data_IF_840155109125
#
_entry.id   IF_840155109125
#
_cell.length_a   1.000
_cell.length_b   1.000
_cell.length_c   1.000
_cell.angle_alpha   90.00
_cell.angle_beta   90.00
_cell.angle_gamma   90.00
#
_symmetry.space_group_name_H-M   'P 1'
#
loop_
_entity.id
_entity.type
_entity.pdbx_description
1 polymer ?
#
# COMPACT_ATOMS: atom_id res chain seq x y z
N UNK A 1 -37.34 -19.23 24.91
CA UNK A 1 -37.16 -19.56 23.69
C UNK A 1 -37.30 -18.16 22.62
N UNK A 2 -38.10 -17.72 22.80
CA UNK A 2 -38.41 -16.39 22.49
C UNK A 2 -37.45 -15.56 22.35
N UNK A 3 -36.75 -15.08 23.49
CA UNK A 3 -35.54 -14.09 23.95
C UNK A 3 -34.32 -14.38 22.92
N UNK A 4 -34.01 -16.04 22.98
CA UNK A 4 -32.97 -16.76 22.31
C UNK A 4 -32.90 -16.05 20.71
N UNK A 5 -34.41 -15.69 20.01
CA UNK A 5 -34.35 -15.56 18.74
C UNK A 5 -34.40 -14.55 18.38
N UNK A 6 -34.68 -13.24 19.56
CA UNK A 6 -34.36 -11.83 19.08
C UNK A 6 -33.33 -11.24 19.03
N UNK A 7 -32.11 -12.32 20.15
CA UNK A 7 -31.02 -11.74 20.33
C UNK A 7 -30.07 -12.58 19.17
N UNK A 8 -30.66 -13.37 18.93
CA UNK A 8 -30.16 -14.38 17.47
C UNK A 8 -30.60 -13.43 16.13
N UNK A 9 -31.62 -12.61 16.11
CA UNK A 9 -32.12 -11.79 15.13
C UNK A 9 -31.24 -10.34 14.86
N UNK A 10 -30.97 -10.07 16.27
CA UNK A 10 -30.33 -8.66 16.73
C UNK A 10 -29.10 -8.74 16.27
N UNK A 11 -28.46 -9.83 16.63
CA UNK A 11 -26.70 -10.24 15.92
C UNK A 11 -27.12 -10.52 14.78
N UNK A 12 -27.96 -10.94 13.55
CA UNK A 12 -27.78 -11.17 11.98
C UNK A 12 -27.93 -9.84 11.73
N UNK A 13 -29.35 -8.90 11.88
CA UNK A 13 -29.51 -7.83 11.42
C UNK A 13 -27.63 -6.59 11.92
N UNK A 14 -27.10 -7.15 13.30
CA UNK A 14 -25.99 -6.02 13.34
C UNK A 14 -24.89 -6.63 12.42
N UNK A 15 -25.43 -7.34 11.67
CA UNK A 15 -24.37 -8.15 10.63
C UNK A 15 -24.34 -7.67 8.93
N UNK A 16 -26.06 -6.92 9.15
CA UNK A 16 -26.44 -5.96 8.01
C UNK A 16 -25.56 -4.79 8.59
N UNK A 17 -23.84 -5.04 8.38
CA UNK A 17 -23.14 -3.50 7.91
C UNK A 17 -23.69 -2.92 6.94
N UNK A 18 -24.05 -1.68 7.36
CA UNK A 18 -24.13 -0.88 5.77
C UNK A 18 -22.84 -0.86 5.68
N UNK A 19 -22.61 -0.65 4.16
CA UNK A 19 -21.74 -0.55 3.47
C UNK A 19 -21.34 1.20 4.46
N UNK A 20 -20.51 1.31 5.57
CA UNK A 20 -19.89 2.31 5.73
C UNK A 20 -18.81 3.01 4.96
N UNK A 21 -18.93 4.05 4.11
CA UNK A 21 -18.25 4.65 3.38
C UNK A 21 -16.94 5.22 4.62
N UNK A 22 -16.21 3.90 4.22
CA UNK A 22 -15.00 4.28 5.04
C UNK A 22 -14.08 5.49 4.57
N UNK A 23 -14.02 6.61 5.60
CA UNK A 23 -13.61 8.09 4.70
C UNK A 23 -12.20 8.11 6.21
N UNK A 24 -10.93 8.48 6.04
CA UNK A 24 -10.13 8.91 6.66
C UNK A 24 -9.47 9.78 5.97
N UNK A 25 -8.84 11.25 6.70
CA UNK A 25 -7.24 12.48 6.55
C UNK A 25 -6.53 12.25 7.42
N UNK A 26 -5.53 12.36 7.04
CA UNK A 26 -3.99 12.58 7.95
C UNK A 26 -3.42 13.85 7.63
N UNK A 27 -3.79 14.44 8.71
CA UNK A 27 -3.16 16.23 8.13
C UNK A 27 -1.64 16.16 9.42
N UNK A 28 -1.00 15.21 9.18
CA UNK A 28 0.29 14.46 9.97
C UNK A 28 -0.22 13.62 10.70
N UNK A 29 0.52 12.75 11.08
CA UNK A 29 1.11 11.66 11.83
C UNK A 29 0.99 11.76 13.06
N UNK A 30 1.13 12.98 13.78
CA UNK A 30 1.65 12.80 15.48
C UNK A 30 0.72 12.27 16.24
N UNK A 31 -0.61 11.78 16.46
CA UNK A 31 -1.00 11.25 17.45
C UNK A 31 -2.06 9.93 16.71
N UNK A 32 -1.82 9.81 15.31
CA UNK A 32 -2.25 8.26 14.89
C UNK A 32 -2.45 6.95 15.18
N UNK A 33 -3.74 6.49 15.15
CA UNK A 33 -3.37 5.24 15.15
C UNK A 33 -3.20 4.55 13.72
N UNK A 34 -2.11 4.52 13.63
CA UNK A 34 -1.35 3.21 12.49
C UNK A 34 -0.39 1.84 13.06
N UNK A 35 -1.21 1.10 12.55
CA UNK A 35 -0.35 -0.54 12.94
C UNK A 35 1.36 0.02 11.97
N UNK A 36 1.99 0.25 12.40
CA UNK A 36 3.60 0.02 11.83
C UNK A 36 3.93 -1.04 11.75
N UNK A 37 5.13 -1.88 10.93
CA UNK A 37 5.72 -2.79 11.18
C UNK A 37 7.03 -2.29 10.57
N UNK A 38 8.12 -3.34 11.11
CA UNK A 38 9.53 -2.88 10.24
C UNK A 38 10.33 -1.61 10.77
N UNK A 39 10.73 -0.73 10.06
CA UNK A 39 11.40 0.38 10.34
C UNK A 39 10.30 1.73 10.08
N UNK A 40 9.00 1.48 10.15
CA UNK A 40 8.50 2.44 10.08
C UNK A 40 8.19 3.32 11.31
N UNK A 41 8.31 4.33 11.43
CA UNK A 41 7.70 5.38 12.69
C UNK A 41 7.62 6.77 12.59
N UNK A 42 6.85 7.16 13.76
CA UNK A 42 6.31 8.91 13.88
C UNK A 42 7.31 9.82 14.17
N UNK A 43 8.24 10.47 12.83
CA UNK A 43 8.94 11.76 13.09
C UNK A 43 8.21 12.17 14.41
N UNK A 44 9.42 12.97 15.69
CA UNK A 44 9.22 13.81 16.31
C UNK A 44 8.49 15.46 16.12
N UNK A 45 8.64 15.80 14.37
CA UNK A 45 7.79 16.99 13.83
C UNK A 45 6.49 16.00 12.77
N UNK A 46 5.73 15.01 13.14
CA UNK A 46 4.74 14.42 12.76
C UNK A 46 4.72 13.45 11.29
N UNK A 47 5.58 13.20 10.59
CA UNK A 47 5.77 12.76 9.36
C UNK A 47 5.41 11.59 9.79
N UNK A 48 4.66 10.28 8.93
CA UNK A 48 5.22 9.31 8.86
C UNK A 48 6.27 8.73 7.91
N UNK A 49 7.74 8.24 8.68
CA UNK A 49 8.90 7.67 7.80
C UNK A 49 8.56 5.89 8.04
N UNK A 50 8.38 5.58 6.54
CA UNK A 50 8.35 4.35 6.05
C UNK A 50 9.56 3.83 6.68
N UNK A 51 10.47 4.62 5.86
CA UNK A 51 12.34 3.87 5.92
C UNK A 51 12.95 5.22 6.47
N UNK A 52 14.13 4.94 6.64
CA UNK A 52 15.12 5.89 6.96
C UNK A 52 16.54 5.90 6.48
N UNK A 53 17.67 6.42 6.67
CA UNK A 53 19.40 6.48 5.83
C UNK A 53 19.59 5.15 5.86
N UNK A 54 19.38 4.42 6.89
CA UNK A 54 19.88 2.65 7.23
C UNK A 54 19.64 1.94 5.79
N UNK A 55 20.57 1.45 5.74
CA UNK A 55 20.96 0.47 4.35
C UNK A 55 19.74 -0.52 4.18
N UNK A 56 19.07 -1.29 3.53
CA UNK A 56 18.50 -2.48 3.56
C UNK A 56 17.38 -2.39 4.37
N UNK A 57 16.67 -1.63 4.70
CA UNK A 57 15.52 -1.60 5.67
C UNK A 57 14.18 -1.92 4.64
N UNK A 58 13.05 -2.19 5.71
CA UNK A 58 11.72 -2.10 4.86
C UNK A 58 10.96 -1.74 6.07
N UNK A 59 9.45 -1.01 5.52
CA UNK A 59 8.57 -0.41 6.65
C UNK A 59 7.22 -0.49 6.15
N UNK A 60 6.58 -0.99 7.16
CA UNK A 60 5.46 -1.10 6.72
C UNK A 60 4.10 0.18 7.68
N UNK A 61 3.04 0.71 6.99
CA UNK A 61 1.93 1.45 7.91
C UNK A 61 0.85 1.11 7.38
N UNK A 62 0.18 0.74 7.92
CA UNK A 62 -1.36 0.36 7.29
C UNK A 62 -2.58 0.95 8.75
N UNK A 63 -3.71 0.99 8.08
CA UNK A 63 -4.70 1.45 8.84
C UNK A 63 -5.26 0.55 9.53
N UNK A 64 -5.67 0.95 10.88
CA UNK A 64 -5.71 -0.22 11.88
C UNK A 64 -6.81 -0.68 12.01
N UNK A 65 -8.25 -0.44 11.40
CA UNK A 65 -9.30 -1.24 10.51
C UNK A 65 -9.34 -1.62 9.34
N UNK A 66 -9.90 -3.22 9.20
CA UNK A 66 -9.93 -3.84 7.89
C UNK A 66 -10.61 -3.11 7.15
N UNK A 67 -10.79 -2.97 5.69
CA UNK A 67 -11.77 -2.06 4.68
C UNK A 67 -12.34 -2.94 4.05
N UNK A 68 -13.58 -3.26 3.99
CA UNK A 68 -14.25 -4.00 2.38
C UNK A 68 -14.20 -3.63 1.56
N UNK A 69 -13.31 -4.11 0.61
CA UNK A 69 -13.56 -4.02 -1.07
C UNK A 69 -14.15 -4.40 -2.17
N UNK A 70 -14.30 -5.45 -1.68
CA UNK A 70 -15.76 -6.47 -2.04
C UNK A 70 -16.66 -7.40 -1.07
N UNK A 71 -18.39 -6.84 -1.23
CA UNK A 71 -18.99 -7.72 -0.69
C UNK A 71 -18.96 -9.59 -1.33
N UNK A 72 -18.82 -10.41 0.35
CA UNK A 72 -18.61 -11.75 0.24
C UNK A 72 -20.08 -12.56 0.45
N UNK A 73 -21.22 -11.82 -0.15
CA UNK A 73 -22.41 -12.51 -0.30
C UNK A 73 -22.98 -11.98 -1.34
N UNK A 74 -22.17 -10.87 -2.52
CA UNK A 74 -23.00 -11.31 -3.75
C UNK A 74 -21.29 -11.21 -4.83
N UNK A 75 -21.39 -11.86 -5.48
CA UNK A 75 -20.09 -12.01 -6.44
C UNK A 75 -19.94 -10.42 -7.49
N UNK A 76 -20.74 -10.13 -7.76
CA UNK A 76 -20.80 -8.66 -8.41
C UNK A 76 -20.85 -7.13 -7.45
N UNK A 77 -20.60 -7.14 -6.35
CA UNK A 77 -20.21 -5.87 -5.89
C UNK A 77 -19.55 -5.22 -5.51
N UNK A 78 -18.27 -4.79 -5.99
CA UNK A 78 -16.67 -4.62 -5.51
C UNK A 78 -17.42 -2.84 -4.82
N UNK A 79 -16.31 -2.28 -4.07
CA UNK A 79 -16.66 -1.18 -3.65
C UNK A 79 -15.10 -0.01 -4.52
N UNK A 80 -15.29 0.87 -4.74
CA UNK A 80 -14.67 1.81 -5.67
C UNK A 80 -14.18 2.72 -4.27
N UNK A 81 -12.66 3.06 -4.64
CA UNK A 81 -11.93 3.56 -3.44
C UNK A 81 -11.38 5.23 -4.84
N UNK A 82 -10.96 5.90 -3.83
CA UNK A 82 -9.30 6.74 -4.11
C UNK A 82 -8.90 7.05 -2.82
N UNK A 83 -7.19 7.38 -3.06
CA UNK A 83 -6.56 7.66 -1.89
C UNK A 83 -5.72 9.02 -2.73
N UNK A 84 -4.99 10.04 -1.88
CA UNK A 84 -4.52 10.59 -2.16
C UNK A 84 -3.18 11.14 -1.16
N UNK A 85 -2.19 10.99 -1.48
CA UNK A 85 -0.82 10.93 -0.43
C UNK A 85 0.11 12.21 -1.00
N UNK A 86 0.76 12.53 -0.11
CA UNK A 86 1.81 13.44 -0.23
C UNK A 86 3.00 12.73 0.42
N UNK A 87 3.90 12.66 -0.39
CA UNK A 87 5.28 11.79 0.16
C UNK A 87 6.62 12.42 -0.09
N UNK A 88 7.64 12.50 0.47
CA UNK A 88 8.92 13.14 -0.34
C UNK A 88 10.07 11.72 -0.07
N UNK A 89 10.78 11.61 -1.15
CA UNK A 89 11.79 10.55 -1.16
C UNK A 89 13.31 11.54 -0.87
N UNK A 90 14.04 11.31 0.02
CA UNK A 90 15.23 11.52 0.21
C UNK A 90 16.23 10.93 -0.05
N UNK A 91 17.49 11.02 -0.90
CA UNK A 91 18.06 9.85 -0.99
C UNK A 91 19.84 10.70 -0.34
N UNK A 92 20.51 9.91 0.48
CA UNK A 92 21.34 10.27 1.01
C UNK A 92 23.06 9.98 -0.08
N UNK A 93 22.89 9.60 -0.59
CA UNK A 93 23.67 9.43 -2.21
C UNK A 93 23.02 10.32 -3.27
N UNK A 94 23.94 11.19 -4.36
CA UNK A 94 23.58 11.69 -5.77
C UNK A 94 22.88 9.96 -6.40
N UNK A 95 23.81 8.99 -6.09
CA UNK A 95 24.10 7.99 -7.11
C UNK A 95 23.64 6.87 -7.03
N UNK A 96 23.04 6.35 -5.53
CA UNK A 96 22.63 5.51 -5.02
C UNK A 96 21.10 5.93 -3.68
N UNK A 97 20.46 5.83 -4.42
CA UNK A 97 18.74 5.97 -3.97
C UNK A 97 18.24 4.32 -2.82
N UNK A 98 16.96 4.56 -2.65
CA UNK A 98 15.84 3.54 -2.16
C UNK A 98 15.47 3.55 -2.93
N UNK A 99 14.88 1.99 -2.94
CA UNK A 99 14.61 1.06 -4.06
C UNK A 99 12.88 1.77 -4.83
N UNK A 100 12.60 2.58 -3.91
CA UNK A 100 11.06 2.97 -4.13
C UNK A 100 10.04 2.90 -2.45
N UNK A 101 8.47 2.94 -3.23
CA UNK A 101 8.05 2.75 -1.69
C UNK A 101 6.03 2.55 -2.44
N UNK A 102 5.38 2.11 -2.25
CA UNK A 102 4.37 1.45 -2.72
C UNK A 102 3.16 1.60 -1.72
N UNK A 103 1.62 2.24 -2.50
CA UNK A 103 0.16 2.08 -1.81
C UNK A 103 0.23 0.45 -1.99
N UNK A 104 -0.51 0.23 -0.78
CA UNK A 104 -0.87 -1.27 -0.36
C UNK A 104 -2.11 -1.64 -0.02
N UNK A 105 -2.52 -2.74 -0.99
CA UNK A 105 -3.88 -3.23 -0.21
C UNK A 105 -3.75 -4.69 -0.20
N UNK A 106 -3.62 -5.10 1.29
CA UNK A 106 -3.84 -6.45 1.83
C UNK A 106 -4.60 -6.80 2.39
N UNK A 107 -4.32 -8.47 2.45
CA UNK A 107 -6.26 -9.16 3.41
C UNK A 107 -5.33 -8.95 4.97
N UNK A 108 -3.64 -9.37 5.28
CA UNK A 108 -3.08 -8.43 6.93
C UNK A 108 -1.99 -7.96 6.77
N UNK A 109 -1.90 -7.21 7.71
CA UNK A 109 -0.65 -6.25 8.20
C UNK A 109 0.68 -6.81 8.51
N UNK A 110 1.49 -5.95 7.42
CA UNK A 110 2.69 -6.71 7.62
C UNK A 110 3.14 -7.85 7.08
N UNK A 111 4.64 -7.61 6.12
CA UNK A 111 4.90 -8.80 5.18
C UNK A 111 6.18 -9.49 6.32
N UNK A 112 5.57 -10.72 7.46
CA UNK A 112 6.92 -11.29 7.28
C UNK A 112 7.41 -12.42 6.70
N UNK A 113 8.60 -12.11 6.86
CA UNK A 113 10.07 -12.87 5.60
C UNK A 113 9.86 -12.29 4.07
N UNK A 114 9.08 -10.97 3.82
CA UNK A 114 9.43 -10.29 2.56
C UNK A 114 11.15 -9.50 3.15
N UNK A 115 11.39 -9.14 1.70
CA UNK A 115 12.73 -8.79 1.64
C UNK A 115 12.95 -7.34 1.54
N UNK A 116 13.53 -6.81 1.69
CA UNK A 116 13.87 -5.12 1.08
C UNK A 116 14.07 -4.97 -0.36
N UNK A 117 15.19 -3.90 -0.54
CA UNK A 117 15.83 -3.18 -2.00
C UNK A 117 14.38 -3.54 -2.78
N UNK A 118 14.67 -4.07 -3.88
CA UNK A 118 13.96 -4.19 -5.12
C UNK A 118 12.45 -4.82 -4.59
N UNK A 119 12.47 -5.86 -3.72
CA UNK A 119 11.21 -6.82 -3.17
C UNK A 119 9.92 -5.17 -2.46
N UNK A 120 10.63 -4.32 -2.91
CA UNK A 120 9.37 -3.37 -2.04
C UNK A 120 8.97 -3.35 -0.40
N UNK A 121 9.67 -4.40 0.34
CA UNK A 121 9.20 -4.82 1.45
C UNK A 121 8.12 -5.89 1.58
N UNK A 122 7.29 -6.23 0.17
CA UNK A 122 6.06 -6.96 -0.24
C UNK A 122 6.41 -8.46 -0.07
N UNK A 123 7.46 -9.00 -1.11
CA UNK A 123 7.19 -9.87 -1.01
C UNK A 123 8.79 -10.94 -0.95
N UNK A 124 9.25 -12.14 -1.28
CA UNK A 124 10.60 -12.26 -1.08
C UNK A 124 10.70 -13.23 -2.44
N UNK A 125 11.99 -13.91 -2.74
CA UNK A 125 11.91 -14.87 -3.57
C UNK A 125 11.38 -16.24 -4.12
N UNK A 126 10.50 -16.75 -3.02
CA UNK A 126 9.81 -17.74 -3.12
C UNK A 126 8.12 -17.60 -3.15
N UNK A 127 7.44 -16.06 -3.04
CA UNK A 127 6.14 -15.38 -3.01
C UNK A 127 6.13 -15.07 -4.09
N UNK A 128 7.16 -13.86 -4.79
CA UNK A 128 6.76 -13.13 -5.67
C UNK A 128 6.10 -13.46 -7.00
N UNK A 129 5.04 -13.36 -6.77
CA UNK A 129 4.05 -13.46 -7.91
C UNK A 129 2.89 -14.77 -7.90
N UNK A 130 3.04 -15.21 -6.41
CA UNK A 130 2.18 -16.03 -6.14
C UNK A 130 0.60 -15.69 -5.82
N UNK A 131 -0.40 -16.21 -6.02
CA UNK A 131 -1.61 -15.54 -6.56
C UNK A 131 -2.18 -15.81 -5.27
N UNK A 132 -1.91 -16.65 -4.21
CA UNK A 132 -2.23 -16.56 -2.88
C UNK A 132 -2.26 -15.89 -2.07
N UNK A 133 -0.79 -14.34 -2.70
CA UNK A 133 -0.71 -13.60 -1.78
C UNK A 133 -2.16 -12.49 -1.43
N UNK A 134 -2.16 -12.22 -2.78
CA UNK A 134 -3.92 -11.33 -2.66
C UNK A 134 -3.33 -9.98 -2.18
N UNK A 135 -2.22 -9.58 -2.77
CA UNK A 135 -1.91 -8.31 -2.48
C UNK A 135 -2.06 -7.60 -4.15
N UNK A 136 -2.45 -6.01 -3.83
CA UNK A 136 -2.72 -5.00 -4.90
C UNK A 136 -1.57 -3.81 -4.41
N UNK A 137 -0.78 -3.32 -5.32
CA UNK A 137 0.17 -2.22 -5.19
C UNK A 137 -0.17 -1.37 -5.89
N UNK A 138 -0.09 0.02 -5.66
CA UNK A 138 0.96 0.54 -6.70
C UNK A 138 2.12 1.39 -6.20
N UNK A 139 3.10 0.62 -7.33
CA UNK A 139 4.68 1.00 -7.21
C UNK A 139 4.84 2.47 -7.26
N UNK A 140 5.94 2.81 -6.67
CA UNK A 140 6.76 4.27 -7.11
C UNK A 140 8.32 3.97 -6.93
N UNK A 141 8.57 3.22 -8.03
CA UNK A 141 9.91 2.44 -8.17
C UNK A 141 10.93 3.25 -8.76
N UNK A 142 12.13 3.75 -8.34
CA UNK A 142 13.10 4.53 -8.77
C UNK A 142 14.22 3.86 -8.55
N UNK A 143 14.52 2.53 -8.86
CA UNK A 143 15.63 1.67 -9.52
C UNK A 143 15.03 0.16 -10.30
N UNK A 144 15.61 0.31 -11.66
CA UNK A 144 15.38 -0.90 -12.04
C UNK A 144 16.22 -1.99 -11.90
N UNK A 145 15.15 -2.95 -11.92
CA UNK A 145 15.50 -3.82 -11.39
C UNK A 145 15.00 -5.15 -12.80
N UNK A 146 15.86 -5.44 -13.65
CA UNK A 146 15.81 -6.35 -14.50
C UNK A 146 15.00 -7.42 -14.20
N UNK A 147 15.38 -8.28 -12.97
CA UNK A 147 14.60 -10.08 -13.01
C UNK A 147 12.51 -9.22 -13.00
N UNK A 148 12.57 -8.15 -12.73
CA UNK A 148 11.31 -7.71 -12.30
C UNK A 148 10.56 -7.04 -13.69
N UNK A 149 11.25 -7.21 -15.07
CA UNK A 149 10.90 -6.04 -15.94
C UNK A 149 10.75 -4.82 -16.26
N UNK A 150 11.49 -4.00 -14.70
CA UNK A 150 11.18 -2.86 -14.73
C UNK A 150 11.76 -1.89 -16.58
N UNK A 151 10.59 -1.51 -16.66
CA UNK A 151 11.13 -0.49 -17.68
C UNK A 151 12.13 0.74 -17.68
N UNK A 152 12.25 1.16 -16.81
CA UNK A 152 13.57 2.16 -16.59
C UNK A 152 13.57 2.44 -14.78
N UNK A 153 14.27 3.09 -14.81
CA UNK A 153 14.50 3.34 -13.08
C UNK A 153 13.66 4.92 -12.30
N UNK A 154 12.79 5.09 -13.27
CA UNK A 154 11.91 5.65 -12.34
C UNK A 154 10.73 5.70 -12.69
N UNK A 155 9.70 4.48 -12.27
CA UNK A 155 8.30 4.27 -12.96
C UNK A 155 7.41 3.85 -11.74
N UNK A 156 5.63 4.09 -12.26
CA UNK A 156 4.91 3.61 -11.42
C UNK A 156 4.38 2.59 -12.04
N UNK A 157 3.97 1.60 -10.98
CA UNK A 157 3.92 0.66 -11.81
C UNK A 157 2.64 0.03 -10.25
N UNK A 158 1.58 -1.23 -11.39
CA UNK A 158 0.70 -1.81 -10.55
C UNK A 158 0.51 -3.05 -10.75
N UNK A 159 0.84 -3.25 -9.54
CA UNK A 159 1.36 -4.83 -8.99
C UNK A 159 0.10 -5.63 -8.28
N UNK A 160 0.22 -7.14 -8.84
CA UNK A 160 -1.20 -8.15 -8.92
C UNK A 160 0.11 -8.91 -7.88
N UNK A 161 0.06 -9.28 -6.73
CA UNK A 161 0.61 -10.50 -6.08
C UNK A 161 2.06 -10.79 -6.66
N UNK A 162 2.60 -9.90 -7.12
CA UNK A 162 3.94 -9.60 -7.43
C UNK A 162 4.67 -8.59 -8.21
N UNK A 163 5.78 -8.11 -8.21
CA UNK A 163 6.57 -7.07 -8.93
C UNK A 163 6.61 -7.07 -10.37
N UNK A 164 6.08 -8.38 -10.95
CA UNK A 164 5.83 -7.61 -12.36
C UNK A 164 4.59 -7.13 -12.94
N UNK A 165 5.11 -5.43 -13.05
CA UNK A 165 4.04 -4.58 -13.20
C UNK A 165 2.98 -5.00 -14.37
N UNK A 166 1.59 -5.02 -14.06
CA UNK A 166 0.67 -5.54 -14.50
C UNK A 166 0.13 -4.33 -15.24
N UNK A 167 0.46 -3.49 -15.28
CA UNK A 167 0.21 -2.00 -16.12
C UNK A 167 1.44 -0.71 -14.91
N UNK A 168 2.08 -0.01 -16.09
CA UNK A 168 3.00 0.95 -15.75
C UNK A 168 3.98 1.83 -17.05
N UNK A 169 3.88 2.67 -16.30
CA UNK A 169 4.39 3.92 -17.10
C UNK A 169 5.49 4.46 -16.15
N UNK A 170 6.73 5.26 -17.17
CA UNK A 170 7.69 5.79 -16.58
C UNK A 170 6.86 7.46 -15.94
N UNK A 171 7.02 7.02 -14.72
CA UNK A 171 6.95 8.58 -13.88
C UNK A 171 7.63 10.35 -13.68
N UNK A 172 6.51 11.29 -14.26
CA UNK A 172 6.50 12.11 -14.85
C UNK A 172 5.66 13.38 -14.27
N UNK A 173 6.06 14.24 -14.08
CA UNK A 173 5.28 15.68 -13.24
C UNK A 173 4.52 16.14 -15.17
N UNK A 174 3.37 16.95 -14.19
CA UNK A 174 2.67 17.48 -15.44
C UNK A 174 3.14 18.71 -15.43
N UNK A 175 3.99 20.05 -16.45
CA UNK A 175 4.42 21.06 -16.57
C UNK A 175 3.23 21.85 -17.48
N UNK A 176 2.59 22.46 -16.31
CA UNK A 176 1.16 23.17 -16.96
C UNK A 176 1.67 24.17 -18.23
N UNK A 177 2.81 24.95 -18.32
CA UNK A 177 3.48 25.28 -19.22
C UNK A 177 2.87 24.85 -20.69
N UNK A 178 3.18 23.78 -20.96
CA UNK A 178 3.92 23.40 -21.98
C UNK A 178 3.12 21.73 -22.17
N UNK A 179 2.10 21.58 -21.67
CA UNK A 179 0.90 20.77 -21.94
C UNK A 179 1.38 19.05 -21.79
N UNK A 180 2.95 19.04 -21.66
CA UNK A 180 3.10 17.48 -21.64
C UNK A 180 3.87 17.41 -20.15
N UNK A 181 4.12 16.04 -20.45
CA UNK A 181 4.72 15.11 -19.22
C UNK A 181 6.07 15.44 -19.18
N UNK A 182 6.87 15.56 -18.34
CA UNK A 182 7.96 15.67 -17.73
C UNK A 182 8.27 14.49 -17.21
N UNK A 183 9.95 14.08 -16.91
CA UNK A 183 10.68 13.98 -15.97
C UNK A 183 11.74 14.79 -15.23
#
# INVERSE_FOLDING_TARGET
>A
MIAMFFKLLILTLASLAAAEDVNFTYNGFRSDNLSLDGSAQFTSNGLLMVTNDTEEQKGHAFYPNPVTFKNSYSNSNVFSFSTIFVFAVRSVSTTLGGHGMAFVIAPKRGFPGAYGGPFLGLFNRTNNGNPTNHVFAVELDTVRSASFNDIDNNHVGIDINGLNSTGFASAAYYAKKNGGLRN
#
